data_IF_236158211129
#
_entry.id   IF_236158211129
#
_cell.length_a   1.000
_cell.length_b   1.000
_cell.length_c   1.000
_cell.angle_alpha   90.00
_cell.angle_beta   90.00
_cell.angle_gamma   90.00
#
_symmetry.space_group_name_H-M   'P 1'
#
loop_
_entity.id
_entity.type
_entity.pdbx_description
1 polymer ?
#
# COMPACT_ATOMS: atom_id res chain seq x y z
N UNK A 1 15.23 -7.70 3.82
CA UNK A 1 15.13 -6.64 4.52
C UNK A 1 13.97 -6.31 5.37
N UNK A 2 14.59 -6.02 6.65
CA UNK A 2 13.18 -5.53 7.18
C UNK A 2 12.97 -3.72 7.39
N UNK A 3 11.28 -3.82 7.24
CA UNK A 3 10.84 -2.98 7.38
C UNK A 3 10.23 -2.06 8.45
N UNK A 4 10.81 -2.41 9.55
CA UNK A 4 10.15 -2.17 11.11
C UNK A 4 9.70 -0.70 11.36
N UNK A 5 9.15 0.02 11.69
CA UNK A 5 9.03 1.25 11.80
C UNK A 5 9.96 2.40 10.78
N UNK A 6 9.36 1.88 9.41
CA UNK A 6 9.97 2.75 8.66
C UNK A 6 8.99 3.35 7.39
N UNK A 7 9.48 4.26 6.71
CA UNK A 7 8.88 5.24 5.59
C UNK A 7 9.75 4.43 4.46
N UNK A 8 9.05 4.11 3.43
CA UNK A 8 9.47 4.18 1.86
C UNK A 8 8.84 4.69 1.16
N UNK A 9 9.21 4.82 -0.14
CA UNK A 9 9.23 5.50 -1.15
C UNK A 9 8.52 4.49 -2.31
N UNK A 10 7.53 4.60 -2.54
CA UNK A 10 6.77 3.94 -3.61
C UNK A 10 6.49 3.73 -4.90
N UNK A 11 7.11 3.44 -6.00
CA UNK A 11 7.55 3.80 -7.39
C UNK A 11 7.16 2.92 -8.39
N UNK A 12 6.20 2.86 -9.29
CA UNK A 12 5.81 1.95 -10.13
C UNK A 12 7.11 1.97 -11.44
N UNK A 13 8.27 1.76 -11.51
CA UNK A 13 9.44 1.52 -12.32
C UNK A 13 8.67 1.33 -13.87
N UNK A 14 7.85 0.18 -14.11
CA UNK A 14 7.45 0.42 -15.45
C UNK A 14 6.50 1.61 -15.82
N UNK A 15 6.32 2.53 -15.01
CA UNK A 15 5.13 3.59 -15.88
C UNK A 15 6.45 4.84 -15.65
N UNK A 16 6.99 4.80 -14.97
CA UNK A 16 7.98 5.50 -14.31
C UNK A 16 7.11 6.58 -13.48
N UNK A 17 6.00 6.28 -12.45
CA UNK A 17 5.40 7.30 -11.35
C UNK A 17 5.39 6.81 -10.19
N UNK A 18 5.39 7.78 -8.96
CA UNK A 18 5.55 7.62 -7.61
C UNK A 18 4.12 7.36 -7.27
N UNK A 19 3.87 6.28 -6.77
CA UNK A 19 2.86 5.76 -5.85
C UNK A 19 2.53 6.72 -4.74
N UNK A 20 3.89 7.03 -3.96
CA UNK A 20 3.51 7.69 -2.90
C UNK A 20 5.01 8.19 -2.31
N UNK A 21 5.18 8.89 -1.38
CA UNK A 21 7.06 9.32 -0.97
C UNK A 21 6.80 8.99 1.17
N UNK A 22 5.72 8.76 1.33
CA UNK A 22 5.42 8.24 2.53
C UNK A 22 4.93 7.43 3.04
N UNK A 23 4.95 6.03 2.31
CA UNK A 23 4.54 5.26 2.61
C UNK A 23 5.24 4.08 3.75
N UNK A 24 3.97 3.97 4.99
CA UNK A 24 4.47 3.10 6.45
C UNK A 24 4.26 1.60 6.03
N UNK A 25 5.28 0.80 6.72
CA UNK A 25 5.15 -0.22 6.57
C UNK A 25 4.72 -0.62 7.88
N UNK A 26 3.90 -1.64 7.65
CA UNK A 26 3.27 -2.53 8.74
C UNK A 26 3.68 -3.75 8.98
N UNK A 27 4.33 -4.46 9.21
CA UNK A 27 5.76 -6.00 9.31
C UNK A 27 4.86 -6.62 10.35
N UNK A 28 4.34 -6.21 11.19
CA UNK A 28 4.12 -7.05 12.40
C UNK A 28 2.48 -6.96 12.71
N UNK A 29 2.06 -7.82 13.24
CA UNK A 29 0.52 -8.38 13.61
C UNK A 29 0.43 -7.06 13.87
N UNK A 30 0.18 -6.79 15.31
CA UNK A 30 -0.18 -5.45 15.67
C UNK A 30 -0.34 -4.24 15.03
N UNK A 31 0.99 -3.99 13.95
CA UNK A 31 0.86 -2.96 13.19
C UNK A 31 -0.24 -3.24 11.86
N UNK A 32 -0.30 -4.36 11.50
CA UNK A 32 -1.07 -4.28 10.01
C UNK A 32 -2.48 -4.59 11.20
N UNK A 33 -3.27 -4.42 12.32
CA UNK A 33 -4.57 -4.26 13.03
C UNK A 33 -4.60 -2.92 13.19
N UNK A 34 -3.57 -2.52 13.45
CA UNK A 34 -3.86 -1.07 13.51
C UNK A 34 -3.15 0.07 12.26
N UNK A 35 -2.88 -0.65 11.13
CA UNK A 35 -2.66 0.41 10.16
C UNK A 35 -3.21 1.03 9.86
N UNK A 36 -4.19 1.29 9.16
CA UNK A 36 -4.93 3.11 9.07
C UNK A 36 -6.44 3.47 10.02
N UNK A 37 -6.62 2.35 11.00
CA UNK A 37 -7.35 3.15 11.96
C UNK A 37 -7.27 3.81 12.61
N UNK A 38 -8.20 4.59 13.17
CA UNK A 38 -8.41 6.05 13.32
C UNK A 38 -7.72 7.43 12.52
N UNK A 39 -6.92 6.63 11.17
CA UNK A 39 -6.58 8.17 10.38
C UNK A 39 -8.36 8.66 9.66
N UNK A 40 -8.10 9.59 9.70
CA UNK A 40 -9.19 10.65 9.32
C UNK A 40 -9.33 10.34 7.70
N UNK A 41 -7.65 10.77 7.04
CA UNK A 41 -7.96 10.97 5.60
C UNK A 41 -6.58 10.23 5.76
N UNK A 42 -6.46 9.95 4.24
CA UNK A 42 -4.79 9.75 3.62
C UNK A 42 -4.87 10.60 2.33
N UNK A 43 -3.74 11.57 2.62
CA UNK A 43 -2.87 12.65 2.16
C UNK A 43 -2.20 11.99 0.43
N UNK A 44 -2.41 12.53 -0.82
CA UNK A 44 -1.77 12.27 -1.54
C UNK A 44 -0.27 12.01 -0.92
N UNK A 45 0.66 10.85 -1.40
CA UNK A 45 2.32 10.71 -1.15
C UNK A 45 2.00 9.38 0.55
N UNK A 46 0.76 9.64 1.39
CA UNK A 46 0.84 8.94 2.28
C UNK A 46 0.40 7.14 1.43
N UNK A 47 0.51 6.50 2.72
CA UNK A 47 0.14 5.14 2.24
C UNK A 47 0.51 3.77 3.00
N UNK A 48 -0.05 2.86 3.24
CA UNK A 48 0.57 1.83 3.84
C UNK A 48 0.86 0.50 3.10
N UNK A 49 2.07 0.16 3.81
CA UNK A 49 2.46 -1.25 3.23
C UNK A 49 1.67 -2.37 4.53
N UNK A 50 1.66 -3.03 3.78
CA UNK A 50 1.18 -4.31 4.71
C UNK A 50 1.98 -5.94 4.59
N UNK A 51 3.18 -5.83 4.85
CA UNK A 51 3.72 -7.31 4.51
C UNK A 51 3.95 -7.81 5.68
N UNK A 52 3.64 -9.41 5.90
CA UNK A 52 3.26 -9.75 4.77
C UNK A 52 1.22 -10.13 5.23
N UNK A 53 1.03 -9.94 3.49
CA UNK A 53 -0.40 -9.72 3.17
C UNK A 53 -0.83 -10.65 2.06
N UNK A 54 -2.35 -11.21 2.53
CA UNK A 54 -2.78 -11.76 1.21
C UNK A 54 -4.02 -11.28 0.95
N UNK A 55 -4.11 -10.22 1.60
CA UNK A 55 -5.88 -9.58 1.56
C UNK A 55 -5.93 -8.44 2.24
N UNK A 56 -7.07 -7.67 2.23
CA UNK A 56 -7.20 -7.01 3.62
C UNK A 56 -8.81 -6.29 3.44
N UNK A 57 -9.14 -6.19 4.96
CA UNK A 57 -10.30 -5.18 4.44
C UNK A 57 -10.42 -3.78 5.56
N UNK A 58 -11.30 -2.99 5.05
CA UNK A 58 -11.55 -1.71 5.33
C UNK A 58 -12.74 -1.29 6.59
N UNK A 59 -12.89 -2.42 7.45
CA UNK A 59 -13.50 -1.96 8.55
C UNK A 59 -12.72 -1.46 9.60
N UNK A 60 -13.59 -0.20 9.96
CA UNK A 60 -13.02 1.05 10.82
C UNK A 60 -12.40 2.14 10.16
N UNK A 61 -12.22 1.91 8.84
CA UNK A 61 -11.53 3.34 7.71
C UNK A 61 -12.43 4.18 7.74
N UNK A 62 -12.63 5.54 7.84
CA UNK A 62 -13.26 6.31 7.62
C UNK A 62 -13.47 6.89 6.16
N UNK A 63 -12.68 6.50 5.09
CA UNK A 63 -12.47 6.98 3.64
C UNK A 63 -12.09 5.81 2.96
N UNK A 64 -13.10 5.82 1.91
CA UNK A 64 -12.08 5.02 0.73
C UNK A 64 -11.08 5.01 0.58
N UNK A 65 -9.96 3.85 -0.60
CA UNK A 65 -8.79 3.67 -0.28
C UNK A 65 -8.85 2.56 -1.57
N UNK A 66 -7.64 2.90 -2.41
CA UNK A 66 -7.32 2.14 -3.46
C UNK A 66 -6.23 1.00 -2.78
N UNK A 67 -6.40 -0.20 -3.29
CA UNK A 67 -5.69 -1.15 -2.81
C UNK A 67 -4.85 -1.95 -4.08
N UNK A 68 -3.29 -1.98 -3.53
CA UNK A 68 -2.78 -2.89 -4.41
C UNK A 68 -1.96 -3.82 -3.77
N UNK A 69 -2.31 -4.88 -4.78
CA UNK A 69 -2.52 -6.60 -4.22
C UNK A 69 -0.44 -6.97 -4.72
N UNK A 70 -0.06 -7.10 -4.35
CA UNK A 70 1.96 -7.51 -4.98
C UNK A 70 2.07 -8.54 -4.76
N UNK A 71 3.05 -9.57 -5.73
CA UNK A 71 3.49 -10.19 -5.32
C UNK A 71 4.52 -10.76 -4.60
N UNK A 72 5.65 -11.48 -4.58
CA UNK A 72 7.01 -11.57 -3.72
C UNK A 72 8.00 -10.90 -4.54
N UNK A 73 7.98 -10.94 -5.48
CA UNK A 73 8.63 -9.64 -6.25
C UNK A 73 8.35 -8.32 -6.60
N UNK A 74 6.98 -8.00 -5.66
CA UNK A 74 6.58 -6.22 -5.93
C UNK A 74 6.16 -6.37 -7.21
N UNK A 75 5.54 -7.34 -7.80
CA UNK A 75 4.76 -7.27 -9.21
C UNK A 75 3.49 -6.92 -9.06
N UNK A 76 2.56 -5.97 -9.67
CA UNK A 76 1.12 -6.02 -9.05
C UNK A 76 0.01 -6.95 -9.74
N UNK A 77 -0.51 -7.71 -8.87
CA UNK A 77 -1.05 -9.12 -9.16
C UNK A 77 -2.75 -8.13 -9.09
N UNK A 78 -3.13 -7.32 -8.64
CA UNK A 78 -4.89 -6.72 -8.44
C UNK A 78 -4.62 -5.81 -8.08
N UNK A 79 -5.46 -4.76 -8.38
CA UNK A 79 -5.83 -3.79 -8.00
C UNK A 79 -7.51 -3.24 -7.45
N UNK A 80 -7.86 -2.30 -6.49
CA UNK A 80 -9.08 -2.34 -6.28
C UNK A 80 -9.00 -0.44 -6.17
N UNK A 81 -9.79 0.28 -7.03
CA UNK A 81 -10.14 1.80 -7.02
C UNK A 81 -11.09 1.95 -5.78
N UNK A 82 -11.09 3.01 -4.99
CA UNK A 82 -11.50 3.31 -4.29
C UNK A 82 -12.33 2.30 -2.88
N UNK A 83 -11.99 1.57 -2.77
CA UNK A 83 -12.43 0.13 -2.05
C UNK A 83 -12.94 1.57 -0.65
N UNK A 84 -14.67 0.81 -0.43
CA UNK A 84 -15.40 1.85 0.36
C UNK A 84 -15.00 1.18 1.71
N UNK A 85 -15.65 1.74 3.04
CA UNK A 85 -15.59 0.84 4.34
C UNK A 85 -16.43 -0.55 4.45
N UNK A 86 -15.92 -1.17 5.35
CA UNK A 86 -16.81 -2.49 5.40
C UNK A 86 -16.79 -3.43 4.20
N UNK A 87 -15.32 -3.20 3.44
CA UNK A 87 -15.57 -3.98 2.44
C UNK A 87 -14.33 -4.92 2.54
N UNK A 88 -14.16 -5.95 1.85
CA UNK A 88 -12.41 -6.99 2.09
C UNK A 88 -12.55 -7.57 0.92
N UNK A 89 -11.25 -7.57 0.32
CA UNK A 89 -10.75 -8.33 -0.82
C UNK A 89 -10.86 -9.68 -0.52
N UNK A 90 -10.57 -10.92 -1.78
CA UNK A 90 -10.45 -11.95 -1.62
C UNK A 90 -8.93 -12.15 -1.52
N UNK A 91 -9.13 -13.37 -0.69
CA UNK A 91 -7.58 -14.11 -0.38
C UNK A 91 -6.78 -14.44 -1.69
N UNK A 92 -5.21 -13.85 -2.10
CA UNK A 92 -4.78 -13.81 -3.41
C UNK A 92 -3.51 -14.82 -2.77
N UNK A 93 -3.53 -16.23 -3.04
CA UNK A 93 -2.57 -16.98 -2.56
C UNK A 93 -0.92 -16.67 -3.08
N UNK A 94 -0.67 -15.84 -4.19
CA UNK A 94 0.20 -15.61 -4.49
C UNK A 94 1.07 -14.24 -4.02
N UNK A 95 0.00 -13.55 -3.42
CA UNK A 95 0.32 -12.39 -2.94
C UNK A 95 1.13 -12.56 -1.48
N UNK A 96 2.43 -11.34 -1.65
CA UNK A 96 3.59 -11.52 -0.39
C UNK A 96 2.56 -10.07 0.91
N UNK A 97 2.24 -9.02 -0.01
CA UNK A 97 1.78 -7.77 0.23
C UNK A 97 1.29 -6.93 -0.32
N UNK A 98 0.25 -5.46 0.65
CA UNK A 98 -1.02 -5.21 -0.08
C UNK A 98 -0.34 -3.09 0.46
N UNK A 99 -0.49 -2.60 -0.89
CA UNK A 99 0.09 -1.15 -0.60
C UNK A 99 -2.29 -0.47 -0.29
N UNK A 100 -1.78 -0.06 0.96
CA UNK A 100 -2.96 1.16 0.50
C UNK A 100 -2.67 2.40 0.39
N UNK A 101 -3.31 2.75 -0.48
CA UNK A 101 -3.14 4.51 -1.38
C UNK A 101 -4.42 4.90 -0.95
N UNK A 102 -3.90 6.67 -0.83
CA UNK A 102 -5.00 7.41 -1.20
C UNK A 102 -5.90 6.75 -2.69
N UNK A 103 -7.47 7.35 -2.33
CA UNK A 103 -8.38 7.14 -3.22
C UNK A 103 -7.89 7.57 -4.73
N UNK A 104 -8.15 7.16 -5.85
CA UNK A 104 -7.56 7.64 -7.23
C UNK A 104 -5.85 7.94 -7.80
N UNK A 105 -4.78 7.47 -7.09
CA UNK A 105 -3.64 7.14 -6.84
C UNK A 105 -3.56 6.11 -8.08
N UNK A 106 -4.49 5.04 -8.30
CA UNK A 106 -3.59 4.36 -8.73
C UNK A 106 -4.07 4.69 -10.47
N UNK A 107 -4.89 5.67 -10.58
CA UNK A 107 -5.26 6.02 -11.97
C UNK A 107 -4.43 7.25 -12.18
N UNK A 108 -4.17 8.13 -11.06
CA UNK A 108 -3.15 9.71 -11.46
C UNK A 108 -1.77 8.51 -12.26
N UNK A 109 -1.58 7.50 -11.24
CA UNK A 109 -0.33 7.29 -11.64
C UNK A 109 0.49 6.25 -12.88
N UNK A 110 -0.99 5.69 -13.27
CA UNK A 110 -1.49 4.65 -14.38
C UNK A 110 -0.96 3.33 -13.97
N UNK A 111 -1.45 2.96 -12.61
CA UNK A 111 -0.70 1.66 -12.48
C UNK A 111 -2.02 0.84 -13.06
N UNK A 112 -1.13 -0.36 -13.27
CA UNK A 112 -1.75 -1.42 -13.87
C UNK A 112 -1.14 -2.82 -13.58
N UNK A 113 -2.00 -4.38 -13.50
CA UNK A 113 -1.53 -5.05 -13.16
C UNK A 113 -0.40 -5.52 -13.97
N UNK A 114 0.48 -6.56 -13.42
CA UNK A 114 1.63 -6.57 -14.16
C UNK A 114 3.14 -5.69 -14.27
N UNK A 115 2.52 -4.51 -13.46
CA UNK A 115 3.57 -3.35 -13.29
C UNK A 115 4.48 -3.61 -12.35
N UNK A 116 5.79 -3.33 -12.15
CA UNK A 116 6.70 -3.83 -11.52
C UNK A 116 6.97 -2.37 -10.32
N UNK A 117 6.96 -2.64 -9.10
CA UNK A 117 6.97 -1.64 -7.74
C UNK A 117 8.32 -1.97 -7.55
N UNK A 118 8.80 -0.63 -6.78
CA UNK A 118 10.20 -0.45 -5.95
C UNK A 118 9.75 0.01 -5.09
N UNK A 119 10.31 -0.30 -3.55
CA UNK A 119 9.89 0.44 -2.30
C UNK A 119 11.52 1.23 -1.41
N UNK A 120 11.78 1.78 -1.59
CA UNK A 120 13.34 2.72 -1.55
C UNK A 120 12.72 3.17 0.19
N UNK A 121 13.98 2.91 0.96
CA UNK A 121 13.71 3.33 2.18
C UNK A 121 13.69 4.62 2.06
N UNK A 122 13.64 5.91 2.73
CA UNK A 122 13.27 7.31 2.40
C UNK A 122 14.10 7.63 3.98
N UNK A 123 15.34 8.04 3.42
CA UNK A 123 16.28 8.85 4.64
C UNK A 123 15.96 9.82 5.19
N UNK A 124 15.51 9.65 5.97
CA UNK A 124 15.24 11.15 7.13
C UNK A 124 16.88 11.65 7.47
N UNK A 125 16.83 13.15 6.67
CA UNK A 125 17.79 13.78 7.22
C UNK A 125 17.78 13.45 8.45
N UNK A 126 19.59 13.36 9.19
CA UNK A 126 19.41 13.24 10.59
C UNK A 126 19.77 14.71 11.17
N UNK A 127 18.92 15.14 12.14
CA UNK A 127 19.26 16.23 12.19
C UNK A 127 19.69 16.66 13.93
#
# INVERSE_FOLDING_TARGET
MQFRNKTVRAVNTTRGTILGECIRVADTGLSRIIGLLGERKLSPGDGLLIVPSQGVHTWGMMFPIDIVVLDRDWNVLALRRRMRQFRMTRIFWKAAAVLELPSGMLDSTATAIGDALTFDRVETSAQ
#
